data_IF_175663246331
#
_entry.id   IF_175663246331
#
_cell.length_a   1.000
_cell.length_b   1.000
_cell.length_c   1.000
_cell.angle_alpha   90.00
_cell.angle_beta   90.00
_cell.angle_gamma   90.00
#
_symmetry.space_group_name_H-M   'P 1'
#
loop_
_entity.id
_entity.type
_entity.pdbx_description
1 polymer ?
#
# COMPACT_ATOMS: atom_id res chain seq x y z
N UNK A 1 12.40 -17.56 0.31
CA UNK A 1 10.76 -17.18 -0.35
C UNK A 1 10.63 -17.19 -1.73
N UNK A 2 10.39 -18.22 -2.90
CA UNK A 2 10.55 -18.14 -3.94
C UNK A 2 9.78 -17.20 -5.02
N UNK A 3 8.10 -17.36 -4.05
CA UNK A 3 7.36 -15.71 -4.21
C UNK A 3 6.38 -15.17 -3.44
N UNK A 4 7.90 -13.88 -3.33
CA UNK A 4 7.50 -13.27 -2.38
C UNK A 4 6.51 -12.19 -2.01
N UNK A 5 5.90 -12.13 -3.30
CA UNK A 5 4.63 -11.28 -3.26
C UNK A 5 4.44 -10.25 -2.40
N UNK A 6 3.86 -9.84 -1.26
CA UNK A 6 3.83 -8.51 -0.79
C UNK A 6 4.91 -8.57 0.18
N UNK A 7 6.50 -9.28 0.51
CA UNK A 7 7.06 -9.21 1.05
C UNK A 7 6.65 -9.42 2.82
N UNK A 8 5.14 -10.02 2.78
CA UNK A 8 5.06 -10.34 4.45
C UNK A 8 5.79 -11.31 5.15
N UNK A 9 6.45 -12.27 4.71
CA UNK A 9 7.20 -12.86 5.12
C UNK A 9 8.53 -12.52 5.76
N UNK A 10 9.37 -11.61 4.59
CA UNK A 10 10.07 -10.97 4.72
C UNK A 10 10.35 -9.64 5.90
N UNK A 11 9.53 -9.31 6.14
CA UNK A 11 9.00 -8.00 6.91
C UNK A 11 8.85 -8.68 8.60
N UNK A 12 8.29 -10.28 8.90
CA UNK A 12 8.36 -10.57 9.51
C UNK A 12 10.16 -10.87 9.90
N UNK A 13 10.59 -11.93 9.11
CA UNK A 13 11.99 -12.61 9.47
C UNK A 13 12.67 -11.26 9.70
N UNK A 14 13.01 -10.26 8.80
CA UNK A 14 13.88 -9.30 9.31
C UNK A 14 13.43 -8.39 10.80
N UNK A 15 12.00 -8.02 11.10
CA UNK A 15 11.75 -8.07 12.56
C UNK A 15 12.04 -8.80 13.73
N UNK A 16 11.93 -10.34 13.20
CA UNK A 16 12.56 -11.19 14.04
C UNK A 16 14.20 -11.43 14.24
N UNK A 17 15.05 -10.53 13.05
CA UNK A 17 16.40 -10.54 13.42
C UNK A 17 16.81 -11.78 12.49
N UNK A 18 16.40 -12.03 11.46
CA UNK A 18 16.30 -13.50 10.65
C UNK A 18 17.03 -12.48 9.44
N UNK A 19 18.10 -13.27 8.51
CA UNK A 19 18.16 -12.75 7.41
C UNK A 19 17.19 -13.53 5.98
N UNK A 20 16.61 -12.55 5.26
CA UNK A 20 15.47 -13.49 4.35
C UNK A 20 16.21 -12.94 3.00
N UNK A 21 15.69 -13.76 1.63
CA UNK A 21 15.52 -12.97 0.37
C UNK A 21 14.67 -13.79 0.04
N UNK A 22 13.64 -12.72 -0.77
CA UNK A 22 12.89 -12.80 -1.03
C UNK A 22 12.81 -13.34 -3.30
N UNK A 23 12.24 -13.83 -3.87
CA UNK A 23 12.34 -13.99 -5.55
C UNK A 23 10.93 -13.57 -5.72
N UNK A 24 10.82 -12.40 -6.71
CA UNK A 24 9.41 -12.04 -7.26
C UNK A 24 9.56 -11.57 -8.74
N UNK A 25 8.43 -11.61 -9.50
CA UNK A 25 9.09 -11.67 -11.09
C UNK A 25 7.90 -10.24 -11.50
N UNK A 26 6.73 -9.98 -10.40
CA UNK A 26 6.40 -9.13 -10.92
C UNK A 26 6.73 -7.73 -10.54
N UNK A 27 7.20 -6.33 -11.09
CA UNK A 27 7.30 -4.92 -10.91
C UNK A 27 6.78 -4.49 -9.68
N UNK A 28 5.17 -4.54 -9.97
CA UNK A 28 4.53 -3.62 -8.48
C UNK A 28 4.69 -4.51 -7.22
N UNK A 29 4.64 -6.23 -7.47
CA UNK A 29 5.19 -6.75 -5.92
C UNK A 29 6.46 -6.09 -5.19
N UNK A 30 7.68 -5.78 -6.64
CA UNK A 30 8.70 -5.70 -6.07
C UNK A 30 9.09 -4.17 -5.78
N UNK A 31 8.41 -3.52 -5.96
CA UNK A 31 8.14 -1.91 -5.65
C UNK A 31 7.52 -2.04 -3.99
N UNK A 32 6.65 -3.04 -3.75
CA UNK A 32 5.99 -3.16 -2.67
C UNK A 32 6.86 -3.39 -1.64
N UNK A 33 7.44 -4.94 -2.06
CA UNK A 33 8.39 -5.18 -1.16
C UNK A 33 9.83 -4.30 -0.41
N UNK A 34 10.26 -3.49 -1.63
CA UNK A 34 11.24 -2.53 -1.10
C UNK A 34 10.71 -1.22 -0.22
N UNK A 35 9.87 -0.57 -0.23
CA UNK A 35 9.25 -0.09 0.44
C UNK A 35 8.79 -0.47 1.40
N UNK A 36 8.29 -1.63 1.66
CA UNK A 36 8.27 -2.86 3.38
C UNK A 36 9.35 -2.63 3.76
N UNK A 37 10.10 -3.11 3.58
CA UNK A 37 11.67 -3.81 3.93
C UNK A 37 12.68 -2.58 4.05
N UNK A 38 12.38 -1.66 3.47
CA UNK A 38 13.28 -0.22 3.34
C UNK A 38 14.64 -0.71 2.79
N UNK A 39 14.40 -1.59 2.02
CA UNK A 39 16.15 -1.74 1.21
C UNK A 39 16.62 -0.66 -0.18
N UNK A 40 17.16 -0.80 0.35
CA UNK A 40 18.07 0.40 -1.07
C UNK A 40 17.60 -0.45 -2.44
N UNK A 41 17.45 0.63 -3.06
CA UNK A 41 17.57 0.36 -4.97
C UNK A 41 17.57 1.25 -5.76
N UNK A 42 17.63 1.10 -7.06
CA UNK A 42 17.86 2.06 -8.10
C UNK A 42 16.31 2.32 -8.00
N UNK A 43 15.19 2.42 -7.47
CA UNK A 43 13.75 2.74 -8.06
C UNK A 43 14.17 4.14 -7.26
N UNK A 44 13.47 5.23 -7.69
CA UNK A 44 13.02 6.67 -7.58
C UNK A 44 12.00 6.37 -6.07
N UNK A 45 11.96 7.26 -5.05
CA UNK A 45 10.83 7.63 -3.97
C UNK A 45 9.70 7.89 -4.52
N UNK A 46 9.51 8.43 -6.24
CA UNK A 46 8.12 8.74 -6.83
C UNK A 46 7.80 7.29 -7.04
N UNK A 47 8.68 6.66 -8.01
CA UNK A 47 8.33 5.28 -8.66
C UNK A 47 7.79 3.91 -7.25
N UNK A 48 8.21 3.98 -6.37
CA UNK A 48 8.26 3.56 -5.28
C UNK A 48 6.98 4.39 -4.35
N UNK A 49 6.10 5.37 -5.04
CA UNK A 49 4.61 5.75 -4.37
C UNK A 49 3.44 4.72 -4.63
N UNK A 50 2.99 4.94 -3.18
CA UNK A 50 1.86 3.93 -3.58
C UNK A 50 0.30 4.52 -4.33
N UNK A 51 0.04 3.93 -5.24
CA UNK A 51 -0.78 4.52 -6.15
C UNK A 51 -1.93 4.35 -5.18
N UNK A 52 -2.96 5.43 -5.05
CA UNK A 52 -4.01 5.23 -4.63
C UNK A 52 -5.13 5.08 -5.06
N UNK A 53 -5.72 3.76 -5.82
CA UNK A 53 -6.55 3.73 -7.24
C UNK A 53 -7.86 3.82 -6.23
N UNK A 54 -9.06 4.23 -6.34
CA UNK A 54 -10.34 4.02 -5.51
C UNK A 54 -10.82 2.79 -6.19
N UNK A 55 -11.26 1.73 -5.62
CA UNK A 55 -12.31 0.62 -6.33
C UNK A 55 -12.92 0.82 -7.08
N UNK A 56 -13.91 1.90 -6.38
CA UNK A 56 -15.32 2.25 -6.99
C UNK A 56 -15.41 4.01 -7.13
N UNK A 57 -16.13 4.71 -7.71
CA UNK A 57 -16.32 5.83 -8.39
C UNK A 57 -17.89 5.92 -6.85
N UNK A 58 -18.16 5.23 -6.44
CA UNK A 58 -19.30 5.59 -5.26
C UNK A 58 -18.57 6.25 -3.81
N UNK A 59 -19.07 7.41 -3.73
CA UNK A 59 -19.06 8.19 -2.77
C UNK A 59 -19.40 7.19 -1.42
N UNK A 60 -18.83 7.79 -0.35
CA UNK A 60 -19.33 6.87 0.99
C UNK A 60 -20.39 7.69 1.58
N UNK A 61 -20.97 6.94 2.48
CA UNK A 61 -22.58 7.56 3.35
C UNK A 61 -22.08 9.12 4.03
N UNK A 62 -20.88 9.02 4.90
CA UNK A 62 -20.09 10.06 5.21
C UNK A 62 -19.82 11.24 3.93
N UNK A 63 -19.33 10.28 3.03
CA UNK A 63 -18.84 11.86 2.02
C UNK A 63 -20.06 12.39 1.42
N UNK A 64 -21.53 11.90 1.58
CA UNK A 64 -23.06 12.36 1.00
C UNK A 64 -23.25 13.93 1.99
N UNK A 65 -22.72 13.21 3.51
CA UNK A 65 -23.35 13.91 4.91
C UNK A 65 -22.17 15.13 4.92
N UNK A 66 -21.35 15.51 4.12
CA UNK A 66 -20.80 16.71 3.77
C UNK A 66 -21.10 17.51 2.94
N UNK A 67 -21.94 17.23 1.95
CA UNK A 67 -22.65 17.71 1.01
C UNK A 67 -24.11 18.35 1.07
N UNK A 68 -24.22 18.11 2.36
CA UNK A 68 -25.98 18.39 2.95
C UNK A 68 -26.12 19.51 3.79
N UNK A 69 -26.63 20.61 3.30
CA UNK A 69 -26.49 22.12 3.59
C UNK A 69 -26.88 21.63 5.68
N UNK A 70 -26.23 22.03 6.46
CA UNK A 70 -26.55 22.03 7.72
C UNK A 70 -28.05 22.16 8.04
N UNK A 71 -28.48 23.58 7.72
CA UNK A 71 -29.95 24.18 7.35
C UNK A 71 -31.07 23.36 7.08
N UNK A 72 -30.81 21.88 6.15
CA UNK A 72 -31.43 21.20 5.80
C UNK A 72 -32.21 20.18 7.10
N UNK A 73 -30.89 19.58 7.80
CA UNK A 73 -31.18 18.70 8.62
C UNK A 73 -31.99 19.22 9.74
N UNK A 74 -32.02 20.58 10.19
CA UNK A 74 -32.54 21.11 11.37
C UNK A 74 -34.16 21.37 10.93
N UNK A 75 -34.81 21.03 10.22
CA UNK A 75 -36.13 21.29 10.08
C UNK A 75 -37.40 19.82 10.20
#
# INVERSE_FOLDING_TARGET
>A
DPFAGSFTTGAVAVSSGRKFIGIEINSEYIKMGLRRLDVTSHYSAEELAKVKKRKTGNLSKRSRLSEVDPDLIAK
#
